data_IF_936021613249
#
_entry.id   IF_936021613249
#
_cell.length_a   1.000
_cell.length_b   1.000
_cell.length_c   1.000
_cell.angle_alpha   90.00
_cell.angle_beta   90.00
_cell.angle_gamma   90.00
#
_symmetry.space_group_name_H-M   'P 1'
#
loop_
_entity.id
_entity.type
_entity.pdbx_description
1 polymer ?
#
# COMPACT_ATOMS: atom_id res chain seq x y z
N UNK A 1 25.74 -69.86 33.75
CA UNK A 1 24.33 -68.50 34.21
C UNK A 1 25.68 -68.06 34.49
N UNK A 2 25.81 -66.74 33.69
CA UNK A 2 27.02 -65.88 33.78
C UNK A 2 26.20 -64.84 34.72
N UNK A 3 27.19 -64.21 35.67
CA UNK A 3 26.46 -62.89 36.16
C UNK A 3 26.12 -61.84 35.31
N UNK A 4 25.34 -60.92 35.65
CA UNK A 4 24.49 -59.73 34.74
C UNK A 4 25.53 -58.71 35.70
N UNK A 5 26.57 -57.99 35.05
CA UNK A 5 27.79 -57.23 35.75
C UNK A 5 26.79 -56.06 35.48
N UNK A 6 26.10 -54.97 36.45
CA UNK A 6 25.46 -54.15 36.68
C UNK A 6 26.53 -53.19 36.63
N UNK A 7 26.97 -52.00 35.38
CA UNK A 7 28.47 -51.38 35.42
C UNK A 7 27.37 -50.35 35.48
N UNK A 8 28.00 -49.29 36.53
CA UNK A 8 26.89 -48.06 36.81
C UNK A 8 27.14 -47.31 35.59
N UNK A 9 26.28 -46.73 35.65
CA UNK A 9 25.88 -45.75 34.20
C UNK A 9 26.56 -44.56 35.07
N UNK A 10 27.64 -43.94 33.73
CA UNK A 10 27.79 -42.59 34.04
C UNK A 10 27.32 -41.44 34.54
N UNK A 11 27.65 -40.66 35.53
CA UNK A 11 26.57 -39.57 35.74
C UNK A 11 27.09 -38.41 34.78
N UNK A 12 26.26 -37.94 34.30
CA UNK A 12 26.98 -36.46 33.10
C UNK A 12 27.57 -35.56 34.14
N UNK A 13 28.89 -35.78 33.66
CA UNK A 13 30.23 -34.59 34.35
C UNK A 13 29.36 -33.07 34.33
N UNK A 14 30.13 -32.19 35.12
CA UNK A 14 29.58 -30.62 34.91
C UNK A 14 29.58 -30.56 33.43
N UNK A 15 31.01 -30.53 33.02
CA UNK A 15 30.97 -30.13 31.37
C UNK A 15 30.12 -30.61 30.10
N UNK A 16 29.63 -32.06 30.66
CA UNK A 16 28.31 -32.56 29.79
C UNK A 16 26.82 -31.53 30.30
N UNK A 17 27.05 -31.10 31.52
CA UNK A 17 25.75 -29.99 31.92
C UNK A 17 25.93 -29.16 31.49
N UNK A 18 27.23 -28.42 31.44
CA UNK A 18 27.25 -26.85 30.56
C UNK A 18 27.13 -27.03 29.51
N UNK A 19 27.29 -27.78 28.42
CA UNK A 19 27.23 -28.24 27.36
C UNK A 19 25.50 -27.93 27.10
N UNK A 20 24.93 -29.07 27.93
CA UNK A 20 23.63 -29.03 27.59
C UNK A 20 23.03 -27.49 27.29
N UNK A 21 23.45 -26.91 28.72
CA UNK A 21 23.36 -25.43 29.49
C UNK A 21 23.12 -24.55 28.03
N UNK A 22 24.46 -24.37 27.89
CA UNK A 22 25.14 -23.86 26.58
C UNK A 22 24.02 -23.84 25.02
N UNK A 23 23.90 -25.26 24.76
CA UNK A 23 23.02 -25.98 23.57
C UNK A 23 21.54 -24.91 23.50
N UNK A 24 21.22 -25.39 24.76
CA UNK A 24 19.72 -25.41 25.14
C UNK A 24 19.27 -23.39 25.17
N UNK A 25 20.20 -23.12 26.00
CA UNK A 25 20.21 -21.38 26.12
C UNK A 25 20.24 -20.82 24.27
N UNK A 26 21.30 -21.61 23.78
CA UNK A 26 21.41 -20.97 22.04
C UNK A 26 20.42 -21.56 21.27
N UNK A 27 19.63 -22.45 21.21
CA UNK A 27 18.42 -22.61 20.88
C UNK A 27 17.04 -21.80 20.91
N UNK A 28 16.75 -21.83 22.44
CA UNK A 28 15.90 -20.77 22.30
C UNK A 28 15.83 -19.55 22.34
N UNK A 29 17.71 -18.60 22.15
CA UNK A 29 17.82 -17.27 21.44
C UNK A 29 17.64 -17.46 20.28
N UNK A 30 17.92 -18.33 19.27
CA UNK A 30 18.00 -18.75 18.34
C UNK A 30 16.31 -18.87 17.45
N UNK A 31 15.51 -19.34 18.38
CA UNK A 31 14.01 -19.46 18.02
C UNK A 31 13.59 -18.00 18.30
N UNK A 32 13.93 -17.12 19.47
CA UNK A 32 13.20 -15.97 19.61
C UNK A 32 13.52 -15.13 19.21
N UNK A 33 14.62 -15.14 17.84
CA UNK A 33 14.76 -14.22 16.90
C UNK A 33 14.52 -14.65 15.95
N UNK A 34 14.76 -15.78 14.96
CA UNK A 34 14.33 -16.60 14.02
C UNK A 34 12.87 -17.05 13.96
N UNK A 35 12.21 -16.87 14.75
CA UNK A 35 10.33 -17.37 14.38
C UNK A 35 9.87 -15.59 14.03
N UNK A 36 10.50 -14.97 14.63
CA UNK A 36 9.78 -13.64 14.15
C UNK A 36 10.35 -13.07 12.92
N UNK A 37 11.44 -13.22 13.02
CA UNK A 37 12.12 -13.23 11.75
C UNK A 37 11.33 -13.66 10.21
N UNK A 38 11.14 -15.01 10.22
CA UNK A 38 10.55 -15.89 9.49
C UNK A 38 8.92 -15.94 9.24
N UNK A 39 8.27 -15.44 10.36
CA UNK A 39 7.22 -14.70 10.40
C UNK A 39 6.87 -13.67 9.81
N UNK A 40 7.74 -12.63 10.12
CA UNK A 40 7.84 -11.37 9.14
C UNK A 40 8.47 -11.50 7.39
N UNK A 41 8.92 -12.48 7.05
CA UNK A 41 9.04 -13.22 5.35
C UNK A 41 8.29 -13.58 5.11
N UNK A 42 6.94 -14.29 6.04
CA UNK A 42 6.20 -15.19 5.12
C UNK A 42 4.50 -14.75 5.59
N UNK A 43 4.46 -13.99 6.77
CA UNK A 43 3.44 -13.40 7.20
C UNK A 43 2.92 -11.95 6.87
N UNK A 44 3.50 -11.25 5.62
CA UNK A 44 3.02 -10.13 5.04
C UNK A 44 2.03 -10.56 4.68
N UNK A 45 0.65 -9.81 5.18
CA UNK A 45 -0.84 -10.30 4.90
C UNK A 45 -0.82 -8.86 3.84
N UNK A 46 -1.46 -9.22 2.99
CA UNK A 46 -2.06 -8.09 2.34
C UNK A 46 -3.26 -6.82 2.86
N UNK A 47 -2.82 -5.90 3.17
CA UNK A 47 -3.77 -5.08 3.94
C UNK A 47 -5.39 -5.58 2.92
N UNK A 48 -6.05 -5.50 4.10
CA UNK A 48 -7.44 -5.31 3.10
C UNK A 48 -7.71 -4.13 2.32
N UNK A 49 -7.92 -4.48 1.23
CA UNK A 49 -8.23 -3.06 0.62
C UNK A 49 -10.24 -2.68 0.91
N UNK A 50 -10.43 -1.18 0.99
CA UNK A 50 -12.16 -1.26 1.61
C UNK A 50 -12.03 -0.33 0.61
N UNK A 51 -13.37 0.10 0.03
CA UNK A 51 -13.99 1.16 -0.83
C UNK A 51 -14.45 2.28 0.16
N UNK A 52 -13.94 3.95 -0.35
CA UNK A 52 -14.03 4.86 0.37
C UNK A 52 -14.54 5.68 -0.13
N UNK A 53 -16.11 6.04 0.28
CA UNK A 53 -16.35 7.39 -0.54
C UNK A 53 -15.95 8.60 -0.80
N UNK A 54 -15.96 9.27 -1.58
CA UNK A 54 -15.42 10.59 -1.96
C UNK A 54 -16.24 11.54 -2.29
N UNK A 55 -17.23 11.22 -2.35
CA UNK A 55 -18.39 12.81 -2.22
C UNK A 55 -19.40 11.79 -3.78
N UNK A 56 -20.00 12.49 -3.69
CA UNK A 56 -21.40 12.73 -4.96
C UNK A 56 -20.54 12.89 -6.37
N UNK A 57 -20.44 12.33 -7.71
CA UNK A 57 -20.13 12.39 -8.97
C UNK A 57 -20.72 14.04 -8.79
N UNK A 58 -21.98 14.49 -8.53
CA UNK A 58 -21.84 15.75 -8.99
C UNK A 58 -21.11 16.75 -8.05
N UNK A 59 -20.43 16.72 -7.52
CA UNK A 59 -19.37 17.58 -6.82
C UNK A 59 -17.97 17.74 -7.69
N UNK A 60 -17.83 17.21 -8.57
CA UNK A 60 -17.04 17.11 -9.47
C UNK A 60 -16.94 17.63 -10.60
N UNK A 61 -16.97 19.26 -10.94
CA UNK A 61 -16.76 19.62 -12.18
C UNK A 61 -15.77 19.17 -13.29
N UNK A 62 -16.28 18.92 -14.94
CA UNK A 62 -15.40 18.57 -15.50
C UNK A 62 -14.34 19.23 -15.86
N UNK A 63 -13.12 18.24 -16.20
CA UNK A 63 -11.99 18.51 -16.74
C UNK A 63 -11.03 19.54 -14.90
N UNK A 64 -11.27 19.73 -14.16
CA UNK A 64 -11.18 19.70 -13.07
C UNK A 64 -10.13 19.01 -11.78
N UNK A 65 -9.36 19.16 -11.35
CA UNK A 65 -8.46 18.33 -10.72
C UNK A 65 -8.47 19.13 -9.37
N UNK A 66 -8.79 18.21 -8.40
CA UNK A 66 -8.70 18.06 -6.98
C UNK A 66 -8.53 17.56 -5.86
N UNK A 67 -7.93 18.01 -4.61
CA UNK A 67 -7.32 16.85 -3.71
C UNK A 67 -8.52 16.71 -2.89
N UNK A 68 -8.70 15.33 -3.10
CA UNK A 68 -10.09 15.02 -1.85
C UNK A 68 -9.12 14.17 -0.65
N UNK A 69 -9.10 14.39 0.42
CA UNK A 69 -8.71 13.43 1.90
C UNK A 69 -9.76 13.12 2.22
N UNK A 70 -9.12 11.91 3.08
CA UNK A 70 -10.46 10.99 4.21
C UNK A 70 -9.36 9.79 4.47
N UNK A 71 -9.70 9.41 5.52
CA UNK A 71 -9.35 8.75 6.66
C UNK A 71 -8.82 7.33 6.06
N UNK A 72 -7.57 6.20 6.08
CA UNK A 72 -7.44 5.39 6.11
C UNK A 72 -8.09 4.95 6.64
N UNK A 73 -8.94 3.70 6.13
CA UNK A 73 -10.14 2.49 6.64
C UNK A 73 -9.76 1.85 8.10
N UNK A 74 -8.10 1.11 7.76
CA UNK A 74 -7.68 0.37 8.45
C UNK A 74 -6.73 1.31 9.49
N UNK A 75 -6.97 2.55 9.69
CA UNK A 75 -6.85 3.12 10.85
C UNK A 75 -6.27 2.77 12.51
N UNK A 76 -5.43 2.61 13.12
CA UNK A 76 -4.78 2.31 13.75
C UNK A 76 -5.15 3.32 14.84
N UNK A 77 -5.36 3.52 16.45
CA UNK A 77 -5.61 4.73 17.54
C UNK A 77 -4.40 5.37 17.71
N UNK A 78 -3.07 4.62 17.30
CA UNK A 78 -2.01 5.41 17.56
C UNK A 78 -1.31 6.31 15.98
N UNK A 79 -2.02 5.98 14.91
CA UNK A 79 -1.44 6.46 13.83
C UNK A 79 -1.46 7.72 13.62
N UNK A 80 -2.77 8.85 14.22
CA UNK A 80 -2.89 10.05 14.47
C UNK A 80 -3.14 10.60 13.10
N UNK A 81 -2.26 11.86 12.74
CA UNK A 81 -2.73 12.52 11.65
C UNK A 81 -1.82 11.76 10.35
N UNK A 82 -1.16 10.69 10.56
CA UNK A 82 -0.36 10.00 9.37
C UNK A 82 -1.51 8.89 8.82
N UNK A 83 -2.74 8.69 9.15
CA UNK A 83 -4.00 8.37 8.85
C UNK A 83 -4.45 8.95 7.83
N UNK A 84 -4.64 10.13 7.89
CA UNK A 84 -5.37 11.03 6.77
C UNK A 84 -4.26 10.91 5.40
N UNK A 85 -5.02 10.46 4.43
CA UNK A 85 -4.92 10.42 3.27
C UNK A 85 -5.58 11.03 2.16
N UNK A 86 -4.51 11.30 0.75
CA UNK A 86 -5.43 11.81 -0.08
C UNK A 86 -5.28 11.33 -1.57
N UNK A 87 -6.12 11.85 -2.18
CA UNK A 87 -5.98 11.27 -3.67
C UNK A 87 -6.53 12.81 -4.35
N UNK A 88 -5.62 12.96 -6.04
CA UNK A 88 -6.19 13.59 -6.87
C UNK A 88 -7.74 13.21 -7.96
N UNK A 89 -8.86 13.72 -7.85
CA UNK A 89 -9.85 13.62 -8.40
C UNK A 89 -10.22 14.73 -9.50
N UNK A 90 -10.38 13.27 -10.73
CA UNK A 90 -10.52 14.76 -12.01
C UNK A 90 -11.31 13.65 -12.23
N UNK A 91 -12.50 14.50 -12.88
CA UNK A 91 -13.82 13.90 -13.72
C UNK A 91 -13.14 14.44 -15.06
N UNK A 92 -13.21 13.39 -15.88
CA UNK A 92 -13.28 13.60 -17.40
C UNK A 92 -14.34 13.57 -18.28
N UNK A 93 -15.61 13.21 -17.73
CA UNK A 93 -16.77 14.17 -18.16
C UNK A 93 -17.50 11.93 -18.24
N UNK A 94 -18.34 12.14 -19.44
CA UNK A 94 -19.49 10.68 -18.94
C UNK A 94 -19.33 10.05 -20.51
N UNK A 95 -19.00 8.86 -20.72
CA UNK A 95 -19.71 8.39 -21.57
C UNK A 95 -20.74 7.88 -22.17
N UNK A 96 -21.35 8.51 -22.96
CA UNK A 96 -22.92 8.53 -23.79
C UNK A 96 -22.66 7.48 -24.42
N UNK A 97 -21.85 6.39 -24.67
CA UNK A 97 -22.30 4.75 -25.22
C UNK A 97 -22.23 4.19 -24.60
N UNK A 98 -22.05 4.58 -23.29
CA UNK A 98 -22.34 3.44 -22.07
C UNK A 98 -23.67 3.44 -21.39
N UNK A 99 -24.27 2.21 -21.75
CA UNK A 99 -25.83 2.34 -21.20
C UNK A 99 -25.79 2.02 -19.47
N UNK A 100 -24.97 1.68 -18.76
CA UNK A 100 -24.69 1.61 -17.31
C UNK A 100 -24.38 3.07 -17.41
N UNK A 101 -25.23 3.45 -15.88
CA UNK A 101 -24.95 5.04 -15.36
C UNK A 101 -24.12 4.92 -14.37
N UNK A 102 -23.44 3.66 -14.09
CA UNK A 102 -22.68 3.50 -12.90
C UNK A 102 -21.11 3.84 -13.62
N UNK A 103 -21.06 3.40 -14.95
CA UNK A 103 -19.75 2.89 -15.54
C UNK A 103 -19.73 4.36 -17.18
N UNK A 104 -20.55 4.98 -16.89
CA UNK A 104 -20.83 6.38 -17.68
C UNK A 104 -19.78 7.08 -17.35
N UNK A 105 -19.52 7.10 -15.96
CA UNK A 105 -18.80 8.39 -15.69
C UNK A 105 -17.27 8.07 -15.34
N UNK A 106 -16.57 8.92 -16.08
CA UNK A 106 -14.98 8.41 -16.05
C UNK A 106 -14.48 9.50 -15.32
N UNK A 107 -13.53 8.92 -14.36
CA UNK A 107 -12.95 9.49 -13.60
C UNK A 107 -11.23 9.26 -13.39
N UNK A 108 -10.18 10.19 -13.49
CA UNK A 108 -8.61 9.78 -13.39
C UNK A 108 -8.36 10.07 -12.03
N UNK A 109 -8.67 9.15 -11.01
CA UNK A 109 -7.89 9.28 -9.56
C UNK A 109 -6.05 9.18 -9.46
N UNK A 110 -5.38 9.62 -9.01
CA UNK A 110 -3.69 9.66 -8.60
C UNK A 110 -3.49 9.78 -7.17
N UNK A 111 -2.61 8.94 -7.36
CA UNK A 111 -2.11 9.24 -5.80
C UNK A 111 -1.64 10.84 -5.49
N UNK A 112 -1.26 10.99 -4.43
CA UNK A 112 -0.43 12.37 -3.98
C UNK A 112 0.59 12.08 -3.92
N UNK A 113 1.15 10.80 -4.44
CA UNK A 113 2.63 10.29 -3.58
C UNK A 113 3.26 10.27 -5.02
N UNK A 114 4.82 11.16 -4.81
CA UNK A 114 5.60 10.78 -5.83
C UNK A 114 6.25 9.69 -6.24
N UNK A 115 6.57 9.14 -7.27
CA UNK A 115 6.92 8.08 -7.82
C UNK A 115 8.37 8.01 -8.10
N UNK A 116 8.80 8.52 -7.18
CA UNK A 116 10.29 8.72 -6.82
C UNK A 116 10.59 7.98 -5.35
N UNK A 117 10.55 8.78 -4.57
CA UNK A 117 10.72 8.75 -3.04
C UNK A 117 9.01 9.04 -2.40
N UNK A 118 8.23 9.10 -3.16
CA UNK A 118 6.61 9.55 -1.66
C UNK A 118 6.65 10.43 -1.45
N UNK A 119 7.35 11.31 -1.56
CA UNK A 119 6.97 12.98 -1.17
C UNK A 119 5.68 13.08 -1.82
N UNK A 120 4.54 13.88 -1.12
CA UNK A 120 3.73 15.01 -1.95
C UNK A 120 4.31 15.74 -3.42
N UNK A 121 2.73 15.40 -4.31
CA UNK A 121 2.97 16.39 -5.25
C UNK A 121 1.77 17.64 -5.14
N UNK A 122 2.18 18.75 -5.62
CA UNK A 122 1.12 19.90 -5.82
C UNK A 122 0.86 19.86 -7.40
N UNK A 123 -0.61 20.12 -7.18
CA UNK A 123 -1.23 20.24 -8.63
C UNK A 123 -1.14 21.90 -9.12
N UNK A 124 -0.62 22.02 -10.17
CA UNK A 124 -0.52 23.81 -10.54
C UNK A 124 -1.94 24.19 -11.49
N UNK A 125 -2.37 24.51 -11.78
CA UNK A 125 -4.02 24.48 -12.44
C UNK A 125 -3.07 25.33 -13.65
N UNK A 126 -2.93 26.10 -13.79
CA UNK A 126 -1.85 27.08 -15.19
C UNK A 126 -1.05 26.38 -15.77
N UNK A 127 -0.27 25.48 -15.53
CA UNK A 127 0.52 25.01 -16.60
C UNK A 127 -0.31 23.25 -16.59
N UNK A 128 -1.26 23.08 -16.00
CA UNK A 128 -2.06 22.08 -15.42
C UNK A 128 -0.86 20.52 -15.64
N UNK A 129 0.17 20.54 -14.97
CA UNK A 129 1.13 20.32 -14.29
C UNK A 129 1.13 19.64 -12.73
N UNK A 130 1.15 18.28 -12.76
CA UNK A 130 1.69 17.81 -11.38
C UNK A 130 3.40 18.38 -11.23
N UNK A 131 4.09 18.79 -9.60
CA UNK A 131 5.24 18.83 -9.61
C UNK A 131 5.58 18.52 -8.12
N UNK A 132 7.02 17.41 -8.07
CA UNK A 132 7.03 17.20 -6.89
C UNK A 132 8.08 18.31 -6.24
N UNK A 133 8.03 18.82 -4.91
CA UNK A 133 9.01 20.27 -4.68
C UNK A 133 10.44 19.41 -4.26
N UNK A 134 10.59 17.98 -3.79
CA UNK A 134 11.60 17.36 -3.23
C UNK A 134 12.78 17.47 -4.39
N UNK A 135 12.53 17.05 -5.31
CA UNK A 135 13.59 16.46 -6.32
C UNK A 135 13.23 16.65 -8.06
N UNK A 136 11.89 18.10 -7.88
CA UNK A 136 11.84 18.17 -9.04
C UNK A 136 10.91 17.14 -10.73
N UNK A 137 10.63 16.25 -9.91
CA UNK A 137 9.65 15.62 -10.56
C UNK A 137 8.45 16.13 -11.21
N UNK A 138 7.78 15.73 -12.52
CA UNK A 138 7.13 16.77 -13.01
C UNK A 138 6.46 15.71 -14.08
N UNK A 139 5.10 15.81 -13.60
CA UNK A 139 4.15 14.55 -14.75
C UNK A 139 2.73 15.75 -15.13
N UNK A 140 2.09 15.10 -16.41
CA UNK A 140 1.24 15.64 -17.01
C UNK A 140 -0.15 15.30 -16.41
N UNK A 141 -0.98 16.33 -16.55
CA UNK A 141 -2.34 16.10 -16.08
C UNK A 141 -2.72 14.97 -16.03
N UNK A 142 -2.72 13.98 -16.78
CA UNK A 142 -3.05 12.47 -16.77
C UNK A 142 -2.45 11.49 -15.97
N UNK A 143 -1.47 12.13 -15.22
CA UNK A 143 -0.52 11.25 -14.15
C UNK A 143 0.67 11.21 -14.83
N UNK A 144 1.19 10.73 -16.53
CA UNK A 144 2.63 10.28 -16.67
C UNK A 144 3.36 11.39 -16.53
N UNK A 145 4.64 10.35 -16.82
CA UNK A 145 5.79 11.38 -16.27
C UNK A 145 6.21 12.20 -17.08
N UNK A 146 6.93 13.17 -16.90
CA UNK A 146 6.94 14.94 -18.12
C UNK A 146 8.49 14.27 -17.90
N UNK A 147 8.93 14.47 -16.57
CA UNK A 147 10.51 14.82 -16.68
C UNK A 147 10.92 14.29 -14.78
N UNK A 148 12.27 14.75 -14.80
CA UNK A 148 12.91 14.57 -13.50
C UNK A 148 13.30 12.96 -12.79
N UNK A 149 13.43 12.71 -11.80
CA UNK A 149 14.01 11.78 -11.23
C UNK A 149 13.19 10.61 -11.48
N UNK A 150 12.07 10.79 -11.27
CA UNK A 150 10.58 9.45 -10.87
C UNK A 150 10.73 8.41 -11.85
N UNK A 151 10.44 6.87 -12.13
CA UNK A 151 11.03 5.96 -13.16
C UNK A 151 9.90 6.20 -13.67
N UNK A 152 8.62 6.25 -13.04
CA UNK A 152 6.83 5.95 -13.75
C UNK A 152 6.01 7.33 -13.77
N UNK A 153 4.94 7.21 -14.12
CA UNK A 153 3.80 8.06 -13.93
C UNK A 153 3.53 7.59 -12.43
N UNK A 154 2.42 9.11 -12.21
CA UNK A 154 1.75 9.30 -10.49
C UNK A 154 0.99 7.56 -10.69
N UNK A 155 0.81 6.68 -9.27
CA UNK A 155 0.05 6.31 -9.51
C UNK A 155 -1.29 6.11 -9.37
N UNK A 156 -2.01 5.31 -10.78
CA UNK A 156 -3.80 5.33 -10.64
C UNK A 156 -4.34 4.58 -9.62
N UNK A 157 -5.35 4.99 -8.88
CA UNK A 157 -5.94 4.40 -8.04
C UNK A 157 -7.33 3.73 -8.62
N UNK A 158 -8.03 2.48 -8.27
CA UNK A 158 -8.76 2.27 -8.71
C UNK A 158 -9.88 2.55 -7.93
N UNK A 159 -11.18 2.50 -8.71
CA UNK A 159 -12.31 3.52 -8.49
C UNK A 159 -13.44 2.53 -8.69
N UNK A 160 -14.48 2.92 -8.58
CA UNK A 160 -16.04 3.03 -8.69
C UNK A 160 -17.02 3.91 -8.64
N UNK A 161 -18.33 3.85 -9.52
CA UNK A 161 -19.10 4.63 -8.74
C UNK A 161 -20.80 4.00 -8.42
N UNK A 162 -21.25 4.15 -7.87
CA UNK A 162 -21.89 3.23 -6.92
C UNK A 162 -23.49 3.96 -6.30
N UNK A 163 -24.46 3.76 -6.61
CA UNK A 163 -25.90 4.34 -6.19
C UNK A 163 -26.17 3.97 -5.33
N UNK A 164 -26.10 5.37 -3.88
CA UNK A 164 -26.24 5.45 -2.70
C UNK A 164 -27.81 6.45 -2.42
N UNK A 165 -28.32 5.90 -1.73
CA UNK A 165 -29.63 6.71 -1.85
C UNK A 165 -30.25 7.78 -3.15
N UNK A 166 -30.10 6.99 -3.89
CA UNK A 166 -30.30 7.80 -5.39
C UNK A 166 -29.69 8.44 -6.44
N UNK A 167 -28.51 9.00 -5.38
CA UNK A 167 -27.51 9.71 -5.63
C UNK A 167 -26.21 8.85 -6.17
N UNK A 168 -25.54 9.30 -7.01
CA UNK A 168 -24.29 8.68 -7.68
C UNK A 168 -22.96 9.24 -7.23
N UNK A 169 -22.52 8.00 -6.19
CA UNK A 169 -21.40 8.12 -5.27
C UNK A 169 -19.77 7.90 -6.08
N UNK A 170 -19.14 8.63 -5.72
CA UNK A 170 -17.70 7.88 -6.52
C UNK A 170 -16.69 7.68 -5.24
N UNK A 171 -16.63 6.34 -5.30
CA UNK A 171 -15.56 5.68 -4.54
C UNK A 171 -14.10 5.04 -4.82
N UNK A 172 -13.39 5.39 -4.06
CA UNK A 172 -12.09 4.50 -4.33
C UNK A 172 -11.50 3.53 -3.19
N UNK A 173 -10.72 2.57 -3.93
CA UNK A 173 -10.03 1.42 -3.14
C UNK A 173 -8.92 1.81 -2.64
N UNK A 174 -9.15 1.71 -0.90
CA UNK A 174 -7.96 2.39 -0.13
C UNK A 174 -7.70 1.34 0.79
N UNK A 175 -6.79 1.11 1.77
CA UNK A 175 -5.63 1.84 1.11
C UNK A 175 -5.18 0.96 -0.25
N UNK A 176 -4.34 1.64 -0.64
CA UNK A 176 -3.62 0.93 -2.09
C UNK A 176 -2.40 1.03 -1.61
N UNK A 177 -1.59 0.27 -1.46
CA UNK A 177 0.09 -0.41 -1.34
C UNK A 177 0.42 -0.68 -2.72
N UNK A 178 0.95 0.01 -3.86
CA UNK A 178 1.43 -0.62 -4.89
C UNK A 178 2.50 -1.91 -4.64
N UNK A 179 2.21 -2.77 -5.00
CA UNK A 179 3.61 -3.90 -5.00
C UNK A 179 4.31 -3.88 -6.18
N UNK A 180 5.37 -4.59 -5.99
CA UNK A 180 6.62 -4.35 -7.21
C UNK A 180 5.65 -5.09 -8.18
N UNK A 181 5.02 -5.98 -8.31
CA UNK A 181 4.44 -6.62 -9.01
C UNK A 181 3.30 -6.05 -9.83
N UNK A 182 2.73 -5.07 -9.36
CA UNK A 182 1.42 -4.32 -9.92
C UNK A 182 1.88 -2.82 -10.82
N UNK A 183 3.56 -2.97 -10.37
CA UNK A 183 4.11 -2.03 -11.08
C UNK A 183 5.33 -2.41 -12.52
N UNK A 184 5.68 -3.84 -12.57
CA UNK A 184 5.76 -4.31 -13.34
C UNK A 184 4.86 -4.83 -14.76
N UNK A 185 3.56 -5.36 -14.00
CA UNK A 185 2.33 -5.40 -15.12
C UNK A 185 1.97 -4.26 -15.80
N UNK A 186 2.34 -2.91 -15.05
CA UNK A 186 1.73 -1.64 -15.75
C UNK A 186 2.66 -0.87 -16.90
N UNK A 187 2.52 -2.42 -17.61
CA UNK A 187 3.35 -1.65 -19.05
C UNK A 187 2.98 -0.33 -19.90
N UNK A 188 1.11 0.16 -19.54
CA UNK A 188 1.11 0.73 -20.29
C UNK A 188 0.79 2.59 -19.61
N UNK A 189 1.87 2.94 -18.96
CA UNK A 189 1.83 4.28 -18.51
C UNK A 189 3.36 4.77 -18.50
N UNK A 190 3.58 4.24 -20.18
CA UNK A 190 4.80 4.54 -20.87
C UNK A 190 4.54 5.75 -21.63
#
# INVERSE_FOLDING_TARGET
MDPVTNSPQPRPGRRTFLGWLTYGLGAVAAAAAGIPFVGYLFGARKAPSLWVPLGAVTDYPQDKTRVVTFDNPIRQPWDGMVAHTGVFVRYEGRDESEADETKAHKFLILAVNCAHLGCPVEWFQESELFMCPCHGGVYYANGQRASGPPPRGLYRCVYRVTRAGGILQLEVQAPHFPTLQDTLDEKDLG
#
